data_IF_974284332492
#
_entry.id   IF_974284332492
#
_cell.length_a   1.000
_cell.length_b   1.000
_cell.length_c   1.000
_cell.angle_alpha   90.00
_cell.angle_beta   90.00
_cell.angle_gamma   90.00
#
_symmetry.space_group_name_H-M   'P 1'
#
loop_
_entity.id
_entity.type
_entity.pdbx_description
1 polymer ?
#
# COMPACT_ATOMS: atom_id res chain seq x y z
N UNK A 1 41.40 -22.65 79.70
CA UNK A 1 40.04 -21.96 79.68
C UNK A 1 40.39 -20.92 78.37
N UNK A 2 39.57 -20.98 76.96
CA UNK A 2 40.10 -20.05 76.21
C UNK A 2 38.57 -20.05 75.86
N UNK A 3 38.16 -18.76 75.73
CA UNK A 3 36.69 -18.18 75.21
C UNK A 3 36.63 -18.13 73.63
N UNK A 4 35.36 -18.59 73.10
CA UNK A 4 35.44 -18.68 71.15
C UNK A 4 34.87 -17.84 71.55
N UNK A 5 34.89 -16.45 70.28
CA UNK A 5 33.72 -15.90 70.40
C UNK A 5 33.31 -15.69 68.96
N UNK A 6 31.81 -15.52 68.59
CA UNK A 6 31.15 -16.01 67.68
C UNK A 6 31.58 -14.74 66.42
N UNK A 7 31.57 -15.38 65.05
CA UNK A 7 31.54 -14.54 64.21
C UNK A 7 30.17 -14.67 63.51
N UNK A 8 29.72 -13.29 63.58
CA UNK A 8 28.23 -12.77 62.85
C UNK A 8 28.71 -12.84 61.35
N UNK A 9 28.23 -13.53 60.51
CA UNK A 9 27.65 -14.05 59.07
C UNK A 9 26.98 -12.68 58.93
N UNK A 10 27.45 -11.73 57.91
CA UNK A 10 26.06 -10.90 57.28
C UNK A 10 26.12 -11.40 56.12
N UNK A 11 24.92 -11.82 55.80
CA UNK A 11 24.49 -12.35 54.42
C UNK A 11 23.68 -11.01 54.09
N UNK A 12 24.43 -10.38 53.06
CA UNK A 12 24.33 -9.28 52.47
C UNK A 12 23.56 -9.70 51.23
N UNK A 13 22.45 -9.53 51.21
CA UNK A 13 21.42 -9.67 50.18
C UNK A 13 21.89 -8.65 48.80
N UNK A 14 22.12 -8.80 47.53
CA UNK A 14 22.20 -7.92 46.81
C UNK A 14 21.30 -7.98 46.22
N UNK A 15 20.16 -7.24 45.65
CA UNK A 15 18.78 -7.33 45.05
C UNK A 15 19.40 -6.69 43.73
N UNK A 16 19.59 -7.59 42.70
CA UNK A 16 19.13 -7.14 41.27
C UNK A 16 17.72 -6.64 41.02
N UNK A 17 18.06 -4.88 40.92
CA UNK A 17 16.71 -4.73 40.25
C UNK A 17 17.24 -4.82 38.88
N UNK A 18 16.09 -5.61 38.26
CA UNK A 18 16.21 -5.88 36.75
C UNK A 18 15.65 -4.47 36.17
N UNK A 19 15.91 -2.99 36.11
CA UNK A 19 15.01 -2.27 34.99
C UNK A 19 14.50 -2.57 34.11
N UNK A 20 13.30 -3.25 33.82
CA UNK A 20 12.56 -3.34 32.75
C UNK A 20 12.73 -1.67 32.13
N UNK A 21 13.81 -1.70 31.10
CA UNK A 21 13.29 -0.49 30.31
C UNK A 21 12.24 -0.89 29.01
N UNK A 22 11.08 0.03 29.54
CA UNK A 22 9.81 0.09 28.30
C UNK A 22 10.28 -0.18 26.93
N UNK A 23 9.87 -0.67 26.54
CA UNK A 23 10.02 -1.07 25.14
C UNK A 23 9.27 -0.07 24.19
N UNK A 24 10.50 1.00 23.98
CA UNK A 24 9.95 1.83 23.28
C UNK A 24 8.64 1.71 22.68
N UNK A 25 7.46 2.36 22.43
CA UNK A 25 6.17 1.92 21.74
C UNK A 25 6.79 2.59 20.61
N UNK A 26 6.42 2.33 19.44
CA UNK A 26 6.94 2.36 18.03
C UNK A 26 5.75 3.08 17.78
N UNK A 27 5.95 4.41 17.27
CA UNK A 27 4.83 5.60 16.99
C UNK A 27 4.38 4.55 16.13
N UNK A 28 2.45 4.71 15.82
CA UNK A 28 1.92 3.94 14.63
C UNK A 28 0.83 5.24 13.99
N UNK A 29 1.40 6.91 14.50
CA UNK A 29 1.74 8.10 13.76
C UNK A 29 1.85 7.60 12.30
N UNK A 30 1.62 8.62 11.46
CA UNK A 30 1.99 9.19 10.24
C UNK A 30 2.89 9.90 10.40
N UNK A 31 4.30 9.90 9.61
CA UNK A 31 5.20 10.71 9.81
C UNK A 31 5.55 10.95 7.94
N UNK A 32 5.28 12.31 7.85
CA UNK A 32 5.42 12.73 6.20
C UNK A 32 6.88 12.54 6.40
N UNK A 33 7.11 12.39 4.77
CA UNK A 33 8.88 11.92 4.27
C UNK A 33 9.15 12.54 2.55
N UNK A 34 7.47 13.14 1.99
CA UNK A 34 8.00 13.88 0.60
C UNK A 34 6.45 14.70 0.99
N UNK A 35 7.47 15.84 0.08
CA UNK A 35 5.61 16.28 0.28
C UNK A 35 6.42 17.47 -1.25
N UNK A 36 5.66 17.75 -2.06
CA UNK A 36 5.41 18.50 -3.25
C UNK A 36 4.53 19.43 -3.58
N UNK A 37 4.68 20.58 -3.63
CA UNK A 37 3.59 21.34 -3.38
C UNK A 37 3.06 21.35 -5.01
N UNK A 38 4.04 21.32 -5.91
CA UNK A 38 3.73 22.06 -7.20
C UNK A 38 2.90 20.72 -7.58
N UNK A 39 2.82 19.04 -7.61
CA UNK A 39 2.59 17.95 -7.48
C UNK A 39 0.74 17.86 -6.49
N UNK A 40 0.66 18.61 -5.52
CA UNK A 40 -0.17 18.95 -4.42
C UNK A 40 -0.13 17.61 -4.31
N UNK A 41 0.99 16.54 -3.69
CA UNK A 41 0.95 15.30 -3.02
C UNK A 41 2.20 15.62 -2.11
N UNK A 42 1.67 14.69 -1.01
CA UNK A 42 2.14 14.31 -0.01
C UNK A 42 2.40 12.89 0.61
N UNK A 43 3.15 12.29 0.90
CA UNK A 43 3.76 11.16 0.91
C UNK A 43 4.26 10.58 2.57
N UNK A 44 3.40 9.83 3.44
CA UNK A 44 3.88 9.57 4.90
C UNK A 44 3.93 8.11 4.57
N UNK A 45 4.65 7.72 5.98
CA UNK A 45 4.95 6.40 6.75
C UNK A 45 4.54 6.43 7.70
N UNK A 46 4.32 4.97 8.28
CA UNK A 46 4.08 4.54 9.58
C UNK A 46 4.54 2.98 9.99
N UNK A 47 5.11 3.07 11.20
CA UNK A 47 5.66 1.45 11.57
C UNK A 47 3.82 0.68 11.78
N UNK A 48 3.71 -0.71 11.01
CA UNK A 48 2.91 -1.73 11.70
C UNK A 48 3.46 -2.43 12.62
N UNK A 49 2.37 -2.89 13.73
CA UNK A 49 2.96 -3.45 14.94
C UNK A 49 2.76 -5.00 14.17
N UNK A 50 3.96 -6.06 14.43
CA UNK A 50 4.30 -6.84 14.20
C UNK A 50 4.96 -6.98 12.75
N UNK A 51 5.05 -6.15 11.95
CA UNK A 51 5.58 -6.09 10.90
C UNK A 51 6.82 -5.65 10.60
N UNK A 52 7.78 -5.57 9.93
CA UNK A 52 9.14 -5.18 9.81
C UNK A 52 9.19 -4.10 8.42
N UNK A 53 8.19 -4.16 7.52
CA UNK A 53 7.84 -3.17 6.62
C UNK A 53 6.38 -2.44 7.20
N UNK A 54 6.94 -0.95 6.44
CA UNK A 54 6.10 0.34 6.76
C UNK A 54 4.83 0.45 5.94
N UNK A 55 3.48 0.54 6.45
CA UNK A 55 2.93 1.18 5.67
C UNK A 55 2.95 2.59 5.09
N UNK A 56 2.78 3.09 4.06
CA UNK A 56 2.89 4.20 2.94
C UNK A 56 1.91 4.40 2.96
N UNK A 57 1.44 5.77 2.46
CA UNK A 57 0.03 6.39 2.31
C UNK A 57 0.51 7.34 1.22
N UNK A 58 -0.21 7.96 0.28
CA UNK A 58 -0.28 9.23 -0.42
C UNK A 58 -1.37 10.16 0.11
N UNK A 59 -1.53 11.45 0.13
CA UNK A 59 -2.47 12.11 0.20
C UNK A 59 -2.33 13.29 -1.29
N UNK A 60 -3.27 13.27 -2.01
CA UNK A 60 -2.93 14.42 -3.47
C UNK A 60 -4.00 14.62 -4.05
N UNK A 61 -4.13 16.02 -4.76
CA UNK A 61 -5.12 16.43 -5.17
C UNK A 61 -5.01 16.11 -6.56
N UNK A 62 -6.11 15.76 -7.55
CA UNK A 62 -6.50 15.65 -8.71
C UNK A 62 -7.55 16.57 -9.65
N UNK A 63 -7.02 17.22 -10.29
CA UNK A 63 -7.81 18.21 -11.04
C UNK A 63 -9.03 17.66 -11.96
N UNK A 64 -9.71 16.31 -11.68
CA UNK A 64 -10.97 15.69 -12.43
C UNK A 64 -12.11 15.15 -10.93
N UNK A 65 -13.16 15.04 -11.63
CA UNK A 65 -13.98 14.44 -10.49
C UNK A 65 -13.91 13.53 -9.76
N UNK A 66 -14.54 12.85 -8.87
CA UNK A 66 -13.99 11.40 -7.99
C UNK A 66 -14.42 10.33 -8.72
N UNK A 67 -15.46 10.56 -10.01
CA UNK A 67 -16.13 9.45 -10.45
C UNK A 67 -14.60 8.89 -11.81
N UNK A 68 -14.66 10.26 -12.27
CA UNK A 68 -13.24 10.50 -13.79
C UNK A 68 -11.71 8.96 -12.78
N UNK A 69 -11.63 9.38 -11.77
CA UNK A 69 -10.58 8.65 -11.17
C UNK A 69 -10.54 7.96 -10.87
N UNK A 70 -11.47 7.26 -10.08
CA UNK A 70 -12.21 5.81 -9.69
C UNK A 70 -12.52 5.22 -11.29
N UNK A 71 -12.82 5.55 -12.42
CA UNK A 71 -12.64 4.96 -13.39
C UNK A 71 -11.53 4.48 -13.72
N UNK A 72 -10.71 5.13 -13.77
CA UNK A 72 -9.04 4.99 -14.40
C UNK A 72 -8.70 3.68 -13.09
N UNK A 73 -8.77 3.54 -11.56
CA UNK A 73 -8.56 2.98 -11.22
C UNK A 73 -9.12 1.51 -11.17
N UNK A 74 -10.34 1.23 -11.57
CA UNK A 74 -11.25 0.13 -12.38
C UNK A 74 -10.60 -0.20 -13.58
N UNK A 75 -9.92 0.27 -14.22
CA UNK A 75 -9.45 0.02 -15.26
C UNK A 75 -8.18 -1.13 -15.47
N UNK A 76 -8.81 -2.14 -14.19
CA UNK A 76 -7.76 -3.10 -13.95
C UNK A 76 -6.71 -3.83 -15.19
N UNK A 77 -7.63 -4.11 -16.20
CA UNK A 77 -7.32 -4.66 -17.66
C UNK A 77 -6.06 -4.19 -18.49
N UNK A 78 -6.29 -2.40 -18.15
CA UNK A 78 -5.63 -1.46 -18.80
C UNK A 78 -4.63 -1.18 -17.85
N UNK A 79 -4.05 -1.50 -16.59
CA UNK A 79 -3.38 -1.15 -15.69
C UNK A 79 -1.90 -1.23 -16.73
N UNK A 80 -1.63 -2.41 -17.71
CA UNK A 80 0.23 -2.55 -17.78
C UNK A 80 0.55 -1.33 -18.87
N UNK A 81 -0.73 -0.05 -19.82
CA UNK A 81 -0.70 0.64 -20.44
C UNK A 81 -0.14 2.21 -19.39
N UNK A 82 -0.59 2.10 -18.50
CA UNK A 82 -0.36 3.51 -17.78
C UNK A 82 -0.16 2.99 -16.27
N UNK A 83 -0.20 2.29 -15.47
CA UNK A 83 0.16 1.80 -14.36
C UNK A 83 2.44 2.12 -14.38
N UNK A 84 2.78 2.35 -13.18
CA UNK A 84 4.17 2.13 -13.45
C UNK A 84 4.68 1.13 -12.92
N UNK A 85 5.17 0.23 -13.31
CA UNK A 85 5.65 -1.00 -13.13
C UNK A 85 4.80 -2.26 -13.24
N UNK A 86 4.25 -1.74 -13.93
CA UNK A 86 3.04 -2.73 -14.40
C UNK A 86 3.04 -3.39 -15.51
N UNK A 87 4.21 -4.52 -15.47
CA UNK A 87 3.90 -5.52 -16.75
C UNK A 87 2.80 -6.45 -17.10
N UNK A 88 2.00 -6.95 -16.53
CA UNK A 88 0.90 -7.58 -16.98
C UNK A 88 -0.41 -7.12 -15.69
N UNK A 89 -1.72 -7.21 -16.01
CA UNK A 89 -2.31 -6.99 -15.01
C UNK A 89 -3.79 -7.86 -15.95
N UNK A 90 -4.31 -8.37 -14.92
CA UNK A 90 -5.18 -9.71 -15.56
C UNK A 90 -6.51 -9.73 -14.72
N UNK A 91 -7.80 -10.00 -14.64
CA UNK A 91 -9.18 -9.86 -14.16
C UNK A 91 -9.03 -11.58 -14.33
N UNK A 92 -8.99 -12.03 -13.24
CA UNK A 92 -9.18 -13.81 -13.31
C UNK A 92 -10.65 -14.00 -12.72
N UNK A 93 -11.25 -13.19 -12.17
CA UNK A 93 -13.02 -13.55 -11.66
C UNK A 93 -13.57 -12.26 -10.92
N UNK A 94 -14.81 -12.07 -11.15
CA UNK A 94 -16.06 -11.11 -10.66
C UNK A 94 -16.72 -12.06 -10.36
N UNK A 95 -17.29 -11.05 -8.45
CA UNK A 95 -18.05 -11.85 -7.75
C UNK A 95 -18.84 -10.67 -7.13
N UNK A 96 -20.02 -9.91 -7.42
CA UNK A 96 -20.67 -9.31 -7.12
C UNK A 96 -19.99 -7.46 -7.28
N UNK A 97 -19.41 -6.92 -6.13
CA UNK A 97 -18.55 -6.05 -6.05
C UNK A 97 -17.06 -6.72 -5.90
N UNK A 98 -16.71 -7.26 -5.61
CA UNK A 98 -15.38 -8.07 -5.72
C UNK A 98 -14.63 -8.19 -6.80
N UNK A 99 -13.45 -8.01 -6.97
CA UNK A 99 -12.92 -8.29 -8.60
C UNK A 99 -11.92 -9.09 -8.06
N UNK A 100 -11.26 -10.91 -8.71
CA UNK A 100 -9.92 -10.79 -8.13
C UNK A 100 -8.87 -10.50 -9.67
N UNK A 101 -7.75 -9.68 -9.41
CA UNK A 101 -6.81 -9.17 -10.19
C UNK A 101 -5.67 -10.02 -9.78
N UNK A 102 -5.18 -10.15 -10.64
CA UNK A 102 -3.35 -10.58 -11.24
C UNK A 102 -2.52 -9.79 -11.93
N UNK A 103 -1.26 -9.59 -10.69
CA UNK A 103 -0.59 -8.49 -11.17
C UNK A 103 1.05 -9.09 -11.74
N UNK A 104 1.45 -8.44 -12.69
CA UNK A 104 3.06 -9.31 -12.54
C UNK A 104 3.80 -7.73 -12.45
N UNK A 105 4.61 -7.58 -11.91
CA UNK A 105 5.37 -5.88 -11.72
C UNK A 105 6.82 -6.20 -11.88
N UNK A 106 7.26 -5.21 -12.74
CA UNK A 106 8.74 -5.49 -13.08
C UNK A 106 8.96 -3.79 -12.80
N UNK A 107 9.91 -3.81 -11.77
CA UNK A 107 10.64 -2.34 -11.70
C UNK A 107 11.59 -2.01 -12.19
N UNK A 108 11.92 -2.83 -13.34
CA UNK A 108 13.05 -2.41 -14.95
C UNK A 108 14.29 -2.50 -13.95
N UNK A 109 14.72 -3.22 -12.64
CA UNK A 109 16.27 -2.28 -12.27
C UNK A 109 17.31 -3.69 -12.08
N UNK A 110 18.27 -3.57 -11.97
CA UNK A 110 19.21 -4.46 -12.10
C UNK A 110 19.25 -5.14 -10.69
N UNK A 111 19.33 -6.78 -11.00
CA UNK A 111 19.75 -7.25 -9.88
C UNK A 111 17.85 -7.61 -8.69
N UNK A 112 17.32 -6.70 -9.54
CA UNK A 112 15.88 -6.48 -8.81
C UNK A 112 14.96 -7.88 -10.11
N UNK A 113 14.46 -8.80 -9.42
CA UNK A 113 13.24 -9.82 -9.85
C UNK A 113 11.98 -9.44 -10.18
N UNK A 114 11.50 -9.48 -11.16
CA UNK A 114 9.87 -9.78 -11.52
C UNK A 114 9.34 -10.31 -10.47
N UNK A 115 8.30 -9.47 -10.03
CA UNK A 115 6.88 -9.87 -8.55
C UNK A 115 5.84 -10.12 -9.67
N UNK A 116 5.22 -11.01 -8.66
CA UNK A 116 3.51 -11.59 -8.80
C UNK A 116 2.65 -10.96 -7.87
N UNK A 117 1.71 -11.25 -7.86
CA UNK A 117 0.49 -10.90 -7.10
C UNK A 117 -0.78 -11.21 -7.48
N UNK A 118 -1.49 -12.00 -6.56
CA UNK A 118 -2.90 -11.80 -6.91
C UNK A 118 -3.84 -11.05 -5.19
N UNK A 119 -4.63 -10.69 -5.94
CA UNK A 119 -5.33 -9.23 -5.20
C UNK A 119 -6.80 -9.84 -5.04
N UNK A 120 -7.51 -9.55 -3.49
CA UNK A 120 -9.10 -9.61 -3.98
C UNK A 120 -9.41 -7.85 -3.54
N UNK A 121 -9.96 -7.64 -4.57
CA UNK A 121 -10.39 -6.05 -4.49
C UNK A 121 -12.03 -5.85 -4.51
N UNK A 122 -12.13 -4.94 -3.24
CA UNK A 122 -13.80 -4.90 -2.72
C UNK A 122 -14.42 -3.43 -2.50
N UNK A 123 -14.67 -3.09 -4.01
CA UNK A 123 -15.61 -1.86 -4.46
C UNK A 123 -16.76 -1.27 -3.21
N UNK A 124 -15.95 -0.74 -2.13
CA UNK A 124 -16.76 0.63 -1.02
C UNK A 124 -17.21 1.43 -1.54
N UNK A 125 -17.17 2.09 -2.20
CA UNK A 125 -17.80 3.88 -3.13
C UNK A 125 -19.28 3.76 -2.28
N UNK A 126 -19.57 5.05 -2.65
CA UNK A 126 -20.63 5.70 -1.71
C UNK A 126 -21.02 6.51 -2.71
N UNK A 127 -21.52 6.33 -4.24
CA UNK A 127 -21.90 7.29 -5.13
C UNK A 127 -23.18 8.29 -4.51
N UNK A 128 -24.04 7.79 -4.19
CA UNK A 128 -24.67 9.00 -3.35
C UNK A 128 -24.77 10.28 -2.64
N UNK A 129 -22.87 10.19 -2.61
CA UNK A 129 -21.96 11.17 -1.35
C UNK A 129 -20.75 11.81 -2.60
N UNK A 130 -20.79 11.20 -4.16
CA UNK A 130 -20.27 11.39 -4.51
C UNK A 130 -18.49 11.11 -4.16
N UNK A 131 -18.35 10.07 -3.31
CA UNK A 131 -17.13 9.32 -2.90
C UNK A 131 -17.08 7.43 -3.83
N UNK A 132 -16.04 7.61 -3.78
CA UNK A 132 -15.39 6.27 -4.53
C UNK A 132 -14.11 5.82 -3.83
N UNK A 133 -14.39 4.66 -3.98
CA UNK A 133 -13.52 3.82 -3.25
C UNK A 133 -12.63 2.63 -3.92
N UNK A 134 -12.05 1.56 -3.09
CA UNK A 134 -11.50 -0.02 -3.14
C UNK A 134 -10.55 -0.42 -2.11
N UNK A 135 -10.67 -1.47 -1.47
CA UNK A 135 -9.80 -1.84 -1.16
C UNK A 135 -9.42 -3.50 -1.37
N UNK A 136 -8.11 -3.71 -0.89
CA UNK A 136 -7.46 -4.98 -1.07
C UNK A 136 -6.98 -5.66 0.08
N UNK A 137 -6.98 -7.15 -0.54
CA UNK A 137 -5.85 -7.96 0.17
C UNK A 137 -5.51 -8.90 -0.54
N UNK A 138 -4.46 -9.62 -0.19
CA UNK A 138 -3.79 -10.61 -0.66
C UNK A 138 -4.70 -11.72 -1.01
N UNK A 139 -4.64 -12.22 -1.88
CA UNK A 139 -5.64 -13.78 -3.08
C UNK A 139 -4.79 -14.54 -3.34
N UNK A 140 -3.62 -14.53 -3.26
CA UNK A 140 -2.77 -15.69 -3.98
C UNK A 140 -2.92 -17.00 -4.10
N UNK A 141 -3.91 -17.79 -3.37
CA UNK A 141 -4.40 -18.99 -3.57
C UNK A 141 -5.46 -19.07 -4.95
N UNK A 142 -6.30 -17.62 -5.28
CA UNK A 142 -7.16 -17.88 -6.12
C UNK A 142 -6.65 -17.03 -7.58
N UNK A 143 -5.31 -17.43 -7.64
CA UNK A 143 -4.74 -16.78 -8.61
C UNK A 143 -3.53 -17.69 -9.18
N UNK A 144 -2.71 -17.46 -10.29
CA UNK A 144 -2.23 -18.60 -11.11
C UNK A 144 -1.40 -19.27 -10.07
N UNK A 145 -0.35 -20.52 -10.57
CA UNK A 145 0.91 -21.11 -10.13
C UNK A 145 2.12 -19.97 -10.09
N UNK A 146 2.50 -20.11 -8.80
CA UNK A 146 3.82 -19.39 -8.72
C UNK A 146 4.90 -19.53 -9.70
N UNK A 147 5.35 -18.62 -10.76
CA UNK A 147 6.47 -19.20 -11.59
C UNK A 147 7.63 -19.41 -10.64
N UNK A 148 8.61 -19.84 -11.07
CA UNK A 148 9.68 -20.07 -10.04
C UNK A 148 10.62 -18.77 -10.47
N UNK A 149 10.84 -18.31 -11.32
CA UNK A 149 11.33 -16.86 -12.05
C UNK A 149 11.04 -15.64 -11.50
N UNK A 150 9.80 -15.78 -10.68
CA UNK A 150 9.18 -14.78 -9.93
C UNK A 150 8.72 -14.73 -8.13
N UNK A 151 9.19 -13.48 -8.08
CA UNK A 151 9.04 -13.34 -5.97
C UNK A 151 7.73 -13.38 -6.65
N UNK A 152 6.91 -14.30 -5.41
CA UNK A 152 5.75 -13.70 -5.00
C UNK A 152 5.41 -13.00 -3.73
N UNK A 153 4.97 -12.03 -4.10
CA UNK A 153 4.22 -10.74 -3.14
C UNK A 153 3.29 -11.52 -2.33
N UNK A 154 3.48 -12.35 -0.87
CA UNK A 154 2.60 -12.86 0.01
C UNK A 154 2.26 -11.76 0.67
N UNK A 155 2.11 -10.33 0.65
CA UNK A 155 1.38 -9.34 1.47
C UNK A 155 1.12 -8.00 0.80
N UNK A 156 -0.12 -8.13 0.36
CA UNK A 156 -0.33 -6.72 -0.80
C UNK A 156 -1.63 -6.03 -0.18
N UNK A 157 -1.50 -5.57 0.78
CA UNK A 157 -2.95 -4.99 1.41
C UNK A 157 -2.51 -3.24 1.08
N UNK A 158 -4.41 -2.81 0.78
CA UNK A 158 -4.27 -1.31 1.01
C UNK A 158 -5.70 -1.20 0.06
N UNK A 159 -5.94 0.31 -0.29
CA UNK A 159 -7.07 1.30 -0.03
C UNK A 159 -6.76 2.36 -1.66
N UNK A 160 -7.87 2.36 -2.00
CA UNK A 160 -7.87 3.89 -2.83
C UNK A 160 -9.02 4.84 -2.09
N UNK A 161 -9.53 6.11 -1.85
CA UNK A 161 -10.54 6.62 -1.63
C UNK A 161 -10.13 8.27 -2.12
N UNK A 162 -11.36 8.42 -3.08
CA UNK A 162 -11.48 9.59 -3.88
C UNK A 162 -12.66 10.62 -3.04
N UNK A 163 -11.95 11.35 -2.65
CA UNK A 163 -12.92 11.96 -1.95
C UNK A 163 -13.14 13.49 -2.34
N UNK A 164 -14.54 14.24 -2.96
CA UNK A 164 -14.98 15.57 -3.53
C UNK A 164 -14.35 16.62 -3.14
N UNK A 165 -13.47 17.64 -3.86
CA UNK A 165 -13.29 19.07 -3.80
C UNK A 165 -14.08 19.56 -4.91
N UNK A 166 -14.35 20.86 -4.33
CA UNK A 166 -14.87 22.13 -5.02
C UNK A 166 -15.98 21.95 -5.53
N UNK A 167 -17.21 21.19 -4.58
CA UNK A 167 -18.35 20.95 -5.40
C UNK A 167 -18.45 19.48 -6.46
N UNK A 168 -17.23 18.82 -6.45
CA UNK A 168 -16.92 17.73 -7.22
C UNK A 168 -16.08 17.43 -8.64
N UNK A 169 -15.70 19.00 -8.77
CA UNK A 169 -15.11 18.90 -9.72
C UNK A 169 -13.61 18.70 -9.71
N UNK A 170 -12.98 18.91 -8.50
CA UNK A 170 -11.59 18.20 -7.82
C UNK A 170 -11.70 16.49 -6.84
N UNK A 171 -10.66 16.11 -6.86
CA UNK A 171 -10.64 14.74 -5.92
C UNK A 171 -9.74 15.18 -5.44
N UNK A 172 -9.66 14.59 -3.75
CA UNK A 172 -8.65 14.74 -2.80
C UNK A 172 -8.66 12.77 -2.91
N UNK A 173 -7.95 12.49 -3.35
CA UNK A 173 -7.52 10.96 -3.67
C UNK A 173 -5.89 10.68 -2.32
N UNK A 174 -6.73 9.86 -1.81
CA UNK A 174 -6.00 8.90 -0.54
C UNK A 174 -5.56 7.29 -1.05
N UNK A 175 -3.98 7.12 -1.26
CA UNK A 175 -3.68 5.70 -1.53
C UNK A 175 -2.85 5.43 -0.31
N UNK A 176 -3.36 4.14 0.18
CA UNK A 176 -2.93 3.24 1.14
C UNK A 176 -2.28 2.50 0.73
N UNK A 177 -0.99 1.92 1.35
CA UNK A 177 -0.19 0.39 0.67
C UNK A 177 0.64 -0.28 1.32
N UNK A 178 0.00 -1.15 2.19
CA UNK A 178 0.72 -2.49 2.95
C UNK A 178 1.51 -3.42 2.30
N UNK A 179 2.50 -3.12 1.46
CA UNK A 179 3.41 -4.22 0.51
C UNK A 179 4.90 -4.59 1.57
N UNK A 180 4.74 -6.28 1.30
CA UNK A 180 5.68 -6.88 1.82
C UNK A 180 6.33 -7.64 -0.08
N UNK A 181 7.72 -6.72 -0.49
CA UNK A 181 7.77 -6.98 -2.13
C UNK A 181 8.87 -8.18 -2.27
N UNK A 182 8.97 -9.29 -0.62
CA UNK A 182 9.60 -10.66 -0.77
C UNK A 182 10.95 -10.53 -1.23
N UNK A 183 11.53 -11.52 -0.99
CA UNK A 183 13.08 -11.79 -1.65
C UNK A 183 13.97 -10.41 -0.57
N UNK A 184 15.30 -10.70 -1.12
CA UNK A 184 16.22 -9.85 -0.79
C UNK A 184 16.28 -8.48 -1.47
N UNK A 185 15.83 -7.38 -0.79
CA UNK A 185 16.05 -6.07 -1.18
C UNK A 185 17.09 -5.69 -0.85
N UNK A 186 17.94 -5.05 -1.99
CA UNK A 186 19.61 -3.99 -1.53
C UNK A 186 18.31 -2.59 -0.44
N UNK A 187 18.99 -2.10 0.04
CA UNK A 187 18.59 -1.01 0.97
C UNK A 187 18.29 0.54 -0.19
N UNK A 188 19.01 0.17 -1.12
CA UNK A 188 19.33 1.06 -1.86
C UNK A 188 17.53 1.00 -2.84
N UNK A 189 17.46 0.03 -2.98
CA UNK A 189 16.05 -0.42 -3.97
C UNK A 189 14.85 0.02 -3.08
N UNK A 190 15.03 -0.75 -1.92
CA UNK A 190 13.51 -0.15 -0.72
C UNK A 190 13.60 1.57 -0.55
N UNK A 191 14.94 1.97 -0.55
CA UNK A 191 14.91 3.09 -0.81
C UNK A 191 13.99 4.17 -1.90
N UNK A 192 14.61 3.34 -2.69
CA UNK A 192 13.54 3.89 -4.24
C UNK A 192 12.60 3.61 -4.51
N UNK A 193 11.77 2.37 -3.73
CA UNK A 193 10.63 1.93 -4.10
C UNK A 193 9.74 3.34 -2.97
N UNK A 194 10.06 3.59 -1.61
CA UNK A 194 9.38 4.24 -0.95
C UNK A 194 9.07 5.47 -1.47
N UNK A 195 10.10 6.08 -2.05
CA UNK A 195 10.41 7.74 -2.52
C UNK A 195 9.61 7.32 -4.38
N UNK A 196 9.45 6.84 -5.07
CA UNK A 196 9.02 7.04 -6.52
C UNK A 196 7.82 5.97 -6.68
N UNK A 197 7.16 5.14 -6.27
CA UNK A 197 6.24 4.42 -5.93
C UNK A 197 5.10 5.09 -6.19
N UNK A 198 4.78 5.66 -4.63
CA UNK A 198 3.34 6.53 -4.74
C UNK A 198 2.94 7.41 -5.99
N UNK A 199 4.32 8.50 -5.53
CA UNK A 199 4.22 9.38 -6.87
C UNK A 199 4.07 9.54 -8.21
N UNK A 200 4.89 8.06 -8.46
CA UNK A 200 4.82 7.79 -9.91
C UNK A 200 3.25 7.05 -10.24
N UNK A 201 2.47 6.37 -9.42
CA UNK A 201 1.50 6.37 -9.73
C UNK A 201 0.50 7.38 -9.76
N UNK A 202 0.44 8.55 -8.59
CA UNK A 202 -0.32 9.91 -8.72
C UNK A 202 -0.21 10.44 -9.98
N UNK A 203 1.32 10.60 -10.37
CA UNK A 203 1.71 10.70 -12.15
C UNK A 203 0.60 10.24 -12.94
N UNK A 204 0.63 8.99 -12.76
CA UNK A 204 -0.20 8.03 -13.78
C UNK A 204 -1.76 8.58 -14.03
N UNK A 205 -1.82 8.27 -12.75
CA UNK A 205 -3.57 8.63 -12.55
C UNK A 205 -3.41 10.16 -13.04
N UNK A 206 -2.88 11.14 -12.95
CA UNK A 206 -2.83 12.32 -13.69
C UNK A 206 -3.16 12.73 -14.71
N UNK A 207 -2.03 12.15 -15.28
CA UNK A 207 -2.12 12.14 -17.52
C UNK A 207 -3.51 11.05 -17.48
N UNK A 208 -3.93 10.00 -16.93
CA UNK A 208 -4.63 9.21 -17.61
C UNK A 208 -5.94 9.83 -17.76
N UNK A 209 -6.61 10.03 -16.47
CA UNK A 209 -8.06 10.85 -16.32
C UNK A 209 -8.33 12.03 -16.96
N UNK A 210 -7.61 12.25 -17.80
CA UNK A 210 -7.35 13.22 -18.73
C UNK A 210 -7.98 12.30 -20.21
N UNK A 211 -8.12 11.46 -20.40
CA UNK A 211 -8.55 10.58 -21.43
C UNK A 211 -10.07 10.66 -21.83
N UNK A 212 -10.71 10.65 -22.74
CA UNK A 212 -12.25 10.90 -22.75
C UNK A 212 -13.11 9.62 -22.69
N UNK A 213 -12.33 8.26 -22.30
CA UNK A 213 -12.70 6.93 -22.04
C UNK A 213 -13.31 7.12 -20.48
N UNK A 214 -12.47 7.66 -19.20
CA UNK A 214 -12.36 7.91 -18.25
C UNK A 214 -13.85 9.10 -18.00
N UNK A 215 -14.32 10.23 -18.73
CA UNK A 215 -15.02 11.08 -18.03
C UNK A 215 -16.39 10.92 -18.49
N UNK A 216 -16.42 10.00 -19.56
CA UNK A 216 -18.22 9.89 -19.93
C UNK A 216 -18.48 8.97 -18.55
N UNK A 217 -19.38 9.24 -18.39
CA UNK A 217 -20.17 8.50 -17.18
C UNK A 217 -21.11 7.31 -17.25
N UNK A 218 -21.41 7.15 -18.97
CA UNK A 218 -21.87 6.26 -19.25
C UNK A 218 -21.17 4.91 -19.45
N UNK A 219 -19.65 4.72 -19.85
CA UNK A 219 -18.73 3.83 -20.21
C UNK A 219 -17.72 3.68 -18.75
N UNK A 220 -18.39 2.16 -18.68
CA UNK A 220 -18.15 1.49 -17.64
C UNK A 220 -16.52 0.50 -18.09
N UNK A 221 -15.38 0.70 -17.66
CA UNK A 221 -14.17 0.24 -17.87
C UNK A 221 -14.43 -1.26 -18.13
N UNK A 222 -13.95 -1.87 -19.66
CA UNK A 222 -13.96 -3.35 -19.65
C UNK A 222 -13.55 -4.28 -18.37
N UNK A 223 -14.67 -5.81 -18.15
CA UNK A 223 -14.70 -6.28 -17.04
C UNK A 223 -15.23 -5.94 -15.83
N UNK A 224 -16.27 -4.88 -15.84
CA UNK A 224 -16.99 -4.54 -14.87
C UNK A 224 -18.94 -5.04 -14.98
N UNK A 225 -19.53 -5.42 -13.85
CA UNK A 225 -20.75 -4.92 -14.30
C UNK A 225 -21.40 -4.80 -12.79
N UNK A 226 -21.93 -3.49 -13.41
CA UNK A 226 -22.72 -3.17 -12.46
C UNK A 226 -23.64 -3.44 -12.21
N UNK A 227 -24.08 -3.49 -10.59
CA UNK A 227 -25.11 -4.38 -9.77
C UNK A 227 -26.15 -3.70 -10.04
#
# INVERSE_FOLDING_TARGET
MLEAKPYRVICALVLFAVMLVPAAARSTEWESKYKNQNDRLEVFEREVPGSPIKELKGVGEIDAPPRACWNVIRDYNGYAAFMPYVKKSEILKVHGATTYLYSVIDPNLPFISVRDYTIKIDDVSEPASNRYGTRWTTANDDGPTKEPAMIRIERNVGSWEFTPLDNGRRTLATYVLHTDPGGQLPSWASAWANLRAIPGVFSALRRTVGEAKYRDESEVPAGYTPR
#
